data_IF_178893314502
#
_entry.id   IF_178893314502
#
_cell.length_a   1.000
_cell.length_b   1.000
_cell.length_c   1.000
_cell.angle_alpha   90.00
_cell.angle_beta   90.00
_cell.angle_gamma   90.00
#
_symmetry.space_group_name_H-M   'P 1'
#
loop_
_entity.id
_entity.type
_entity.pdbx_description
1 polymer ?
#
# COMPACT_ATOMS: atom_id res chain seq x y z
N UNK A 1 -9.37 4.54 8.33
CA UNK A 1 -9.49 3.72 6.67
C UNK A 1 -9.09 2.63 6.51
N UNK A 2 -9.21 1.78 5.86
CA UNK A 2 -8.58 -0.04 5.73
C UNK A 2 -8.42 0.60 3.92
N UNK A 3 -7.18 0.12 3.68
CA UNK A 3 -7.03 0.10 2.41
C UNK A 3 -6.07 -1.40 2.15
N UNK A 4 -6.49 -1.79 0.93
CA UNK A 4 -6.21 -3.31 0.82
C UNK A 4 -5.16 -3.38 -0.47
N UNK A 5 -3.91 -3.79 -0.80
CA UNK A 5 -3.06 -3.70 -1.88
C UNK A 5 -3.18 -5.13 -2.07
N UNK A 6 -3.38 -5.48 -3.34
CA UNK A 6 -3.65 -6.50 -4.15
C UNK A 6 -2.59 -6.72 -4.93
N UNK A 7 -1.57 -7.56 -5.24
CA UNK A 7 -0.35 -7.77 -5.76
C UNK A 7 -0.46 -9.37 -6.55
N UNK A 8 0.12 -9.48 -7.22
CA UNK A 8 0.53 -11.17 -8.00
C UNK A 8 1.92 -11.39 -7.36
N UNK A 9 2.90 -10.60 -7.32
CA UNK A 9 4.26 -11.13 -7.07
C UNK A 9 4.78 -10.04 -6.23
N UNK A 10 5.74 -9.93 -5.57
CA UNK A 10 6.76 -9.50 -4.90
C UNK A 10 7.74 -8.34 -5.90
N UNK A 11 8.31 -7.10 -5.94
CA UNK A 11 9.56 -6.94 -6.75
C UNK A 11 10.45 -7.43 -6.49
N UNK A 12 11.31 -7.46 -7.31
CA UNK A 12 12.14 -8.35 -7.72
C UNK A 12 13.53 -8.09 -6.43
N UNK A 13 14.28 -8.98 -5.72
CA UNK A 13 14.87 -8.10 -4.57
C UNK A 13 14.18 -8.06 -3.36
N UNK A 14 12.98 -8.06 -3.00
CA UNK A 14 12.78 -7.43 -1.87
C UNK A 14 11.78 -9.01 -1.19
N UNK A 15 11.99 -8.95 -0.11
CA UNK A 15 11.14 -9.59 0.85
C UNK A 15 9.50 -9.27 1.41
N UNK A 16 8.67 -9.57 1.44
CA UNK A 16 7.27 -9.28 2.42
C UNK A 16 7.90 -8.49 3.64
N UNK A 17 8.71 -9.19 4.53
CA UNK A 17 9.17 -8.12 5.75
C UNK A 17 10.00 -7.00 5.04
N UNK A 18 10.74 -6.54 4.36
CA UNK A 18 11.00 -5.69 3.51
C UNK A 18 9.59 -4.63 3.07
N UNK A 19 8.91 -5.04 2.71
CA UNK A 19 7.84 -4.61 2.15
C UNK A 19 7.30 -3.98 3.20
N UNK A 20 7.07 -4.48 4.10
CA UNK A 20 5.82 -4.10 5.15
C UNK A 20 6.92 -3.16 5.94
N UNK A 21 8.13 -3.15 6.24
CA UNK A 21 8.52 -2.12 7.03
C UNK A 21 8.98 -1.37 6.25
N UNK A 22 9.17 -1.07 4.65
CA UNK A 22 9.11 0.10 4.16
C UNK A 22 8.13 1.12 3.88
N UNK A 23 6.83 0.29 3.78
CA UNK A 23 5.30 0.72 3.72
C UNK A 23 5.38 1.63 5.28
N UNK A 24 5.74 0.80 6.12
CA UNK A 24 5.27 1.71 7.62
C UNK A 24 6.34 2.90 7.67
N UNK A 25 7.56 3.10 6.87
CA UNK A 25 8.47 4.37 7.01
C UNK A 25 7.75 5.13 5.99
N UNK A 26 6.90 4.74 4.91
CA UNK A 26 6.23 5.79 4.12
C UNK A 26 5.18 6.00 4.80
N UNK A 27 4.08 5.58 5.51
CA UNK A 27 3.36 5.93 6.16
C UNK A 27 3.58 7.20 7.40
N UNK A 28 4.30 6.75 8.27
CA UNK A 28 4.41 7.17 9.43
C UNK A 28 3.83 6.96 10.37
N UNK A 29 3.19 8.43 11.02
CA UNK A 29 2.06 8.61 11.73
C UNK A 29 1.24 8.77 11.04
N UNK A 30 0.50 8.38 9.91
CA UNK A 30 -0.54 8.49 8.95
C UNK A 30 -1.00 7.20 8.61
N UNK A 31 -0.36 5.93 9.31
CA UNK A 31 -1.02 4.71 8.95
C UNK A 31 -0.11 3.82 9.46
N UNK A 32 -0.42 2.04 9.68
CA UNK A 32 0.25 1.40 9.83
C UNK A 32 -0.09 0.33 8.46
N UNK A 33 0.77 -0.76 8.39
CA UNK A 33 0.44 -1.96 8.01
C UNK A 33 -0.16 -2.85 9.16
N UNK A 34 -1.17 -3.15 9.02
CA UNK A 34 -2.12 -4.25 9.85
C UNK A 34 -2.08 -5.64 9.85
N UNK A 35 -1.86 -6.28 8.50
CA UNK A 35 -1.71 -7.37 8.24
C UNK A 35 -2.23 -7.80 7.04
N UNK A 36 -2.56 -9.01 6.34
CA UNK A 36 -2.44 -9.38 5.41
C UNK A 36 -2.84 -10.81 4.99
N UNK A 37 -2.92 -11.07 3.76
CA UNK A 37 -2.63 -12.87 3.18
C UNK A 37 -1.78 -12.92 2.40
N UNK A 38 -2.08 -14.14 1.55
CA UNK A 38 -1.47 -14.46 0.46
C UNK A 38 -1.96 -13.49 -1.23
N UNK A 39 -0.97 -12.75 -1.45
CA UNK A 39 -1.33 -11.42 -2.30
C UNK A 39 -1.95 -10.60 -2.18
N UNK A 40 -2.35 -10.41 -0.58
CA UNK A 40 -2.88 -9.12 -0.29
C UNK A 40 -2.21 -8.10 1.00
N UNK A 41 -2.26 -7.19 1.17
CA UNK A 41 -1.38 -6.54 2.44
C UNK A 41 -2.85 -5.55 2.83
N UNK A 42 -3.09 -5.61 4.01
CA UNK A 42 -3.84 -4.29 4.77
C UNK A 42 -3.32 -3.76 5.39
N UNK A 43 -3.67 -2.45 5.20
CA UNK A 43 -3.35 -1.46 5.68
C UNK A 43 -4.33 -0.42 6.58
N UNK A 44 -4.11 0.07 7.71
CA UNK A 44 -4.82 0.98 8.25
C UNK A 44 -4.58 2.41 8.29
N UNK A 45 -5.23 3.04 7.50
CA UNK A 45 -4.98 4.96 7.56
C UNK A 45 -5.64 5.45 8.46
N UNK A 46 -5.26 6.63 8.89
CA UNK A 46 -6.05 7.65 9.98
C UNK A 46 -6.60 8.38 9.07
N UNK A 47 -7.81 8.57 9.66
CA UNK A 47 -8.99 9.37 9.00
C UNK A 47 -8.58 10.95 9.37
N UNK A 48 -8.13 11.20 10.29
CA UNK A 48 -8.69 12.09 11.47
C UNK A 48 -7.87 13.49 11.42
N UNK A 49 -6.38 13.27 10.90
CA UNK A 49 -5.22 14.32 10.92
C UNK A 49 -4.82 14.66 9.79
N UNK A 50 -4.83 13.37 8.51
CA UNK A 50 -4.52 13.80 7.39
C UNK A 50 -5.44 13.65 6.36
N UNK A 51 -5.26 14.66 5.20
CA UNK A 51 -6.14 14.46 3.85
C UNK A 51 -5.36 12.53 3.51
N UNK A 52 -6.88 12.35 3.13
CA UNK A 52 -6.90 10.55 2.98
C UNK A 52 -6.16 10.29 1.68
N UNK A 53 -6.48 11.65 0.67
CA UNK A 53 -5.81 11.23 -0.83
C UNK A 53 -4.46 11.37 -0.89
N UNK A 54 -3.14 12.44 0.86
CA UNK A 54 -2.23 12.71 0.50
C UNK A 54 -1.41 10.76 1.43
N UNK A 55 -2.06 10.53 1.90
CA UNK A 55 -1.45 8.97 2.43
C UNK A 55 -1.80 7.88 1.29
N UNK A 56 -2.70 8.08 0.30
CA UNK A 56 -3.27 6.75 -0.77
C UNK A 56 -1.69 7.26 -1.84
N UNK A 57 -2.02 8.56 -2.08
CA UNK A 57 -0.15 9.19 -3.14
C UNK A 57 0.82 8.60 -2.60
N UNK A 58 0.86 8.37 -1.14
CA UNK A 58 2.19 8.05 -0.37
C UNK A 58 2.45 6.11 -1.09
N UNK A 59 1.13 6.04 -0.43
CA UNK A 59 1.32 4.48 -0.93
C UNK A 59 1.42 4.32 -2.31
N UNK A 60 0.54 4.89 -3.04
CA UNK A 60 0.69 4.59 -5.05
C UNK A 60 2.18 5.01 -5.19
N UNK A 61 2.59 6.12 -4.79
CA UNK A 61 4.15 6.06 -5.09
C UNK A 61 4.82 5.47 -4.68
N UNK A 62 5.39 5.02 -3.51
CA UNK A 62 6.35 3.73 -3.29
C UNK A 62 5.96 2.99 -3.77
N UNK A 63 4.48 1.78 -4.18
CA UNK A 63 4.29 0.93 -4.95
C UNK A 63 4.82 0.82 -6.40
N UNK A 64 4.53 2.11 -6.83
CA UNK A 64 5.58 2.60 -8.38
C UNK A 64 6.92 2.36 -7.85
N UNK A 65 8.08 3.34 -7.49
CA UNK A 65 9.00 3.41 -6.86
C UNK A 65 9.81 1.62 -6.50
N UNK A 66 8.96 1.24 -6.01
CA UNK A 66 9.43 -0.08 -5.28
C UNK A 66 9.36 -1.24 -6.26
N UNK A 67 8.56 -0.89 -7.61
CA UNK A 67 8.73 -2.04 -8.59
C UNK A 67 7.57 -3.16 -8.57
N UNK A 68 6.69 -2.55 -8.18
CA UNK A 68 5.34 -3.62 -8.26
C UNK A 68 5.19 -3.95 -9.70
N UNK A 69 4.01 -5.07 -9.88
CA UNK A 69 3.60 -5.41 -11.10
C UNK A 69 2.90 -3.96 -11.72
N UNK A 70 2.54 -4.05 -13.20
CA UNK A 70 1.45 -3.42 -13.53
C UNK A 70 0.47 -3.55 -13.35
N UNK A 71 0.01 -4.98 -12.78
CA UNK A 71 -1.55 -5.36 -12.41
C UNK A 71 -1.92 -5.14 -10.88
N UNK A 72 -0.64 -4.66 -9.94
CA UNK A 72 -0.88 -3.91 -8.56
C UNK A 72 -2.03 -2.80 -8.70
N UNK A 73 -3.15 -3.32 -7.68
CA UNK A 73 -4.04 -2.49 -7.09
C UNK A 73 -4.39 -2.29 -5.40
N UNK A 74 -4.79 -0.99 -5.87
CA UNK A 74 -5.03 -0.43 -4.36
C UNK A 74 -6.55 -0.46 -3.86
N UNK A 75 -7.44 -1.34 -2.76
CA UNK A 75 -8.84 -0.95 -2.80
C UNK A 75 -8.66 0.10 -1.60
N UNK A 76 -9.92 0.73 -2.06
CA UNK A 76 -10.40 1.69 -1.16
C UNK A 76 -11.94 1.98 -0.97
N UNK A 77 -12.55 2.21 -0.12
CA UNK A 77 -14.17 2.14 0.42
C UNK A 77 -14.63 0.89 -1.11
N UNK A 78 -14.26 -0.43 -1.36
CA UNK A 78 -14.87 -0.96 -2.47
C UNK A 78 -14.31 -1.20 -3.79
N UNK A 79 -13.55 0.49 -3.95
CA UNK A 79 -12.77 0.52 -5.00
C UNK A 79 -11.86 0.34 -5.41
N UNK A 80 -11.47 -0.98 -6.52
CA UNK A 80 -10.16 -0.84 -6.76
C UNK A 80 -9.44 0.02 -7.76
N UNK A 81 -8.14 0.60 -7.84
CA UNK A 81 -7.49 1.42 -8.98
C UNK A 81 -5.94 1.08 -9.12
N UNK A 82 -5.83 1.06 -9.69
CA UNK A 82 -4.39 0.71 -10.59
C UNK A 82 -3.43 1.74 -10.06
N UNK A 83 -2.41 1.24 -9.58
CA UNK A 83 -0.74 1.75 -8.93
C UNK A 83 -0.25 2.77 -10.04
N UNK A 84 -0.31 2.78 -11.57
CA UNK A 84 0.06 3.34 -12.78
C UNK A 84 -0.95 4.05 -13.11
N UNK A 85 -1.74 4.85 -12.94
CA UNK A 85 -2.72 5.28 -13.31
C UNK A 85 -2.80 6.73 -13.34
#
# INVERSE_FOLDING_TARGET
MDVFIHYTQLPEGKTLADVVGELNEVLDDTGVVCGGEENRLDLDLEDETVNPKFAQLAVKTYLQQAGFPMDTTLEIGGMEIGIYL
#
